data_IF_017917386415
#
_entry.id   IF_017917386415
#
_cell.length_a   1.000
_cell.length_b   1.000
_cell.length_c   1.000
_cell.angle_alpha   90.00
_cell.angle_beta   90.00
_cell.angle_gamma   90.00
#
_symmetry.space_group_name_H-M   'P 1'
#
loop_
_entity.id
_entity.type
_entity.pdbx_description
1 polymer ?
#
# COMPACT_ATOMS: atom_id res chain seq x y z
N UNK A 1 8.03 24.88 8.05
CA UNK A 1 8.23 23.98 7.49
C UNK A 1 7.09 23.27 6.65
N UNK A 2 7.89 22.53 5.46
CA UNK A 2 7.39 22.55 4.14
C UNK A 2 6.51 21.62 4.03
N UNK A 3 6.18 20.32 5.38
CA UNK A 3 5.03 19.62 5.44
C UNK A 3 4.61 19.40 6.37
N UNK A 4 2.93 18.89 5.79
CA UNK A 4 1.67 19.01 7.11
C UNK A 4 1.91 18.28 8.21
N UNK A 5 1.61 18.06 9.63
CA UNK A 5 2.05 17.47 10.17
C UNK A 5 1.42 15.92 9.89
N UNK A 6 0.33 15.85 9.56
CA UNK A 6 -0.04 14.79 8.98
C UNK A 6 0.59 13.80 8.04
N UNK A 7 1.59 14.33 6.80
CA UNK A 7 2.50 13.79 6.40
C UNK A 7 3.79 13.18 6.89
N UNK A 8 3.96 14.23 8.18
CA UNK A 8 5.44 13.76 9.03
C UNK A 8 4.17 12.61 9.75
N UNK A 9 3.61 12.66 10.25
CA UNK A 9 3.13 11.44 11.42
C UNK A 9 3.44 10.11 10.37
N UNK A 10 2.58 10.21 9.06
CA UNK A 10 2.43 9.00 8.08
C UNK A 10 4.24 8.41 7.69
N UNK A 11 5.07 9.15 7.71
CA UNK A 11 6.13 9.18 7.21
C UNK A 11 7.00 8.35 8.67
N UNK A 12 6.97 9.06 9.55
CA UNK A 12 7.61 8.58 11.11
C UNK A 12 6.69 7.57 11.59
N UNK A 13 5.67 7.06 11.24
CA UNK A 13 5.01 6.07 11.70
C UNK A 13 4.12 5.43 10.82
N UNK A 14 4.76 4.77 9.37
CA UNK A 14 4.20 4.37 8.48
C UNK A 14 3.04 3.00 8.90
N UNK A 15 1.85 3.51 8.89
CA UNK A 15 0.98 1.87 9.11
C UNK A 15 1.17 1.35 8.07
N UNK A 16 0.21 -0.29 7.83
CA UNK A 16 0.40 -0.98 7.01
C UNK A 16 1.37 -1.11 6.08
N UNK A 17 2.43 -1.01 6.42
CA UNK A 17 3.77 -1.10 5.59
C UNK A 17 3.79 -2.66 5.30
N UNK A 18 4.29 -3.38 4.37
CA UNK A 18 4.61 -4.64 3.91
C UNK A 18 4.22 -4.93 2.54
N UNK A 19 4.33 -6.38 2.58
CA UNK A 19 3.31 -7.31 0.92
C UNK A 19 2.37 -8.12 1.78
N UNK A 20 1.41 -8.57 0.85
CA UNK A 20 1.06 -10.13 1.23
C UNK A 20 1.70 -11.56 0.15
N UNK A 21 1.30 -12.68 0.20
CA UNK A 21 1.62 -13.29 -0.59
C UNK A 21 1.18 -13.10 -2.01
N UNK A 22 2.06 -13.51 -2.77
CA UNK A 22 1.16 -13.05 -4.59
C UNK A 22 0.62 -14.23 -5.39
N UNK A 23 0.49 -15.59 -4.19
CA UNK A 23 -0.18 -16.20 -4.84
C UNK A 23 -1.07 -16.80 -3.96
N UNK A 24 -2.07 -15.85 -3.18
CA UNK A 24 -2.91 -15.73 -2.64
C UNK A 24 -3.64 -15.32 -3.27
N UNK A 25 -5.12 -15.86 -3.81
CA UNK A 25 -6.42 -15.64 -4.87
C UNK A 25 -7.43 -14.39 -4.58
N UNK A 26 -7.27 -14.28 -2.92
CA UNK A 26 -7.72 -13.11 -2.46
C UNK A 26 -6.90 -11.75 -2.17
N UNK A 27 -5.92 -11.81 -2.53
CA UNK A 27 -5.05 -10.83 -2.66
C UNK A 27 -5.30 -9.79 -4.15
N UNK A 28 -6.05 -8.69 -4.16
CA UNK A 28 -5.66 -7.72 -5.23
C UNK A 28 -4.23 -7.13 -5.19
N UNK A 29 -3.71 -7.01 -6.33
CA UNK A 29 -2.40 -6.07 -6.13
C UNK A 29 -1.96 -4.92 -6.84
N UNK A 30 -2.18 -3.90 -6.93
CA UNK A 30 -2.32 -2.97 -7.68
C UNK A 30 -0.60 -2.33 -7.57
N UNK A 31 -0.03 -2.03 -8.83
CA UNK A 31 1.01 -1.45 -8.94
C UNK A 31 1.09 -0.44 -9.90
N UNK A 32 1.57 0.98 -9.92
CA UNK A 32 1.45 2.06 -10.48
C UNK A 32 2.83 2.85 -10.23
N UNK A 33 3.14 3.86 -11.06
CA UNK A 33 4.58 4.31 -11.32
C UNK A 33 5.25 4.34 -12.61
N UNK A 34 5.68 5.20 -12.62
CA UNK A 34 6.33 5.74 -14.11
C UNK A 34 7.97 5.68 -13.81
N UNK A 35 8.70 4.41 -14.49
CA UNK A 35 10.31 4.29 -14.05
C UNK A 35 11.05 5.61 -14.20
N UNK A 36 10.86 6.26 -14.73
CA UNK A 36 11.04 7.86 -15.44
C UNK A 36 10.94 9.09 -14.36
N UNK A 37 10.29 8.67 -13.08
CA UNK A 37 10.05 9.99 -11.72
C UNK A 37 10.69 9.05 -10.61
N UNK A 38 11.11 7.80 -10.77
CA UNK A 38 11.57 6.92 -9.41
C UNK A 38 10.59 6.54 -8.43
N UNK A 39 9.62 7.00 -8.36
CA UNK A 39 8.15 6.53 -7.59
C UNK A 39 7.32 5.48 -8.21
N UNK A 40 8.07 4.15 -7.69
CA UNK A 40 7.15 3.25 -7.98
C UNK A 40 6.41 2.56 -6.65
N UNK A 41 4.90 2.76 -6.83
CA UNK A 41 4.08 2.64 -5.34
C UNK A 41 3.41 1.08 -5.81
N UNK A 42 3.58 -0.24 -4.64
CA UNK A 42 2.34 -1.37 -4.72
C UNK A 42 1.56 -0.76 -3.49
N UNK A 43 0.23 -1.29 -3.87
CA UNK A 43 -0.79 -1.66 -2.76
C UNK A 43 -1.63 -2.89 -3.50
N UNK A 44 -1.61 -3.48 -2.04
CA UNK A 44 -2.18 -4.93 -2.02
C UNK A 44 -3.55 -4.44 -0.86
N UNK A 45 -4.50 -5.03 -1.56
CA UNK A 45 -6.02 -5.25 -0.82
C UNK A 45 -6.07 -6.73 -0.29
N UNK A 46 -6.47 -7.08 0.33
CA UNK A 46 -7.17 -8.67 0.96
C UNK A 46 -8.67 -8.61 0.77
N UNK A 47 -9.14 -9.28 0.03
CA UNK A 47 -11.23 -9.22 -0.22
C UNK A 47 -11.51 -10.55 0.53
N UNK A 48 -11.72 -10.14 1.56
CA UNK A 48 -13.17 -11.34 2.09
C UNK A 48 -14.11 -11.87 0.89
N UNK A 49 -14.11 -13.11 1.46
CA UNK A 49 -15.77 -14.07 0.42
C UNK A 49 -16.58 -13.07 0.34
N UNK A 50 -16.93 -12.30 1.62
CA UNK A 50 -18.39 -11.15 1.13
C UNK A 50 -17.97 -10.11 -0.04
N UNK A 51 -16.74 -10.00 -0.19
CA UNK A 51 -16.44 -8.95 -1.04
C UNK A 51 -16.20 -8.03 -0.46
N UNK A 52 -15.94 -7.83 0.60
CA UNK A 52 -15.03 -6.39 1.78
C UNK A 52 -13.76 -6.94 1.44
N UNK A 53 -12.90 -5.23 2.14
CA UNK A 53 -11.89 -5.75 2.21
C UNK A 53 -11.34 -5.52 3.66
N UNK A 54 -10.59 -6.73 4.28
CA UNK A 54 -9.74 -7.50 5.50
C UNK A 54 -9.01 -6.35 5.89
N UNK A 55 -7.80 -6.41 4.95
CA UNK A 55 -6.76 -5.86 5.24
C UNK A 55 -5.94 -4.97 4.00
N UNK A 56 -5.27 -4.01 3.73
CA UNK A 56 -4.46 -3.62 3.06
C UNK A 56 -2.79 -3.31 3.30
N UNK A 57 -1.85 -3.32 2.21
CA UNK A 57 -0.70 -3.05 2.31
C UNK A 57 -0.19 -2.17 1.64
N UNK A 58 1.31 -1.62 1.74
CA UNK A 58 1.22 -1.29 0.62
C UNK A 58 3.12 -0.70 0.89
N UNK A 59 3.80 -0.81 -0.36
CA UNK A 59 5.04 -0.41 -0.22
C UNK A 59 5.57 0.40 -1.67
N UNK A 60 6.06 1.59 -0.69
CA UNK A 60 6.24 2.95 -2.42
C UNK A 60 8.23 2.77 -1.75
#
# INVERSE_FOLDING_TARGET
MAYSEKVIDHYENPRNVGQFDKNDKNIATGMVGAPACGDVMKLQLKVGENGIIEDAKFKT
#
